data_IF_106602254874
#
_entry.id   IF_106602254874
#
_cell.length_a   1.000
_cell.length_b   1.000
_cell.length_c   1.000
_cell.angle_alpha   90.00
_cell.angle_beta   90.00
_cell.angle_gamma   90.00
#
_symmetry.space_group_name_H-M   'P 1'
#
loop_
_entity.id
_entity.type
_entity.pdbx_description
1 polymer ?
#
# COMPACT_ATOMS: atom_id res chain seq x y z
N UNK A 1 19.90 -12.03 0.99
CA UNK A 1 20.29 -10.14 1.54
C UNK A 1 20.95 -10.59 3.06
N UNK A 2 21.98 -9.76 3.00
CA UNK A 2 22.80 -9.91 3.94
C UNK A 2 22.62 -8.46 5.33
N UNK A 3 22.08 -9.10 6.28
CA UNK A 3 21.58 -7.67 7.35
C UNK A 3 22.90 -6.92 7.72
N UNK A 4 22.82 -6.30 7.56
CA UNK A 4 23.81 -4.86 7.24
C UNK A 4 23.32 -3.45 8.55
N UNK A 5 24.13 -3.19 8.70
CA UNK A 5 23.84 -1.54 9.95
C UNK A 5 22.66 -1.19 9.66
N UNK A 6 22.37 -0.99 8.33
CA UNK A 6 20.86 -0.43 7.78
C UNK A 6 19.56 -1.15 7.79
N UNK A 7 20.11 -2.35 8.01
CA UNK A 7 18.76 -3.33 8.08
C UNK A 7 18.25 -3.01 10.11
N UNK A 8 16.87 -2.13 9.96
CA UNK A 8 16.37 -2.05 11.17
C UNK A 8 15.09 -3.08 11.63
N UNK A 9 15.30 -4.07 11.32
CA UNK A 9 14.59 -5.66 11.74
C UNK A 9 14.40 -6.46 10.98
N UNK A 10 14.13 -7.39 11.39
CA UNK A 10 13.74 -9.01 10.15
C UNK A 10 12.47 -9.30 10.49
N UNK A 11 11.47 -9.39 9.96
CA UNK A 11 10.00 -9.69 9.95
C UNK A 11 9.93 -11.41 9.46
N UNK A 12 9.33 -11.99 9.96
CA UNK A 12 9.09 -13.32 10.01
C UNK A 12 7.82 -13.59 9.91
N UNK A 13 7.51 -13.90 8.64
CA UNK A 13 5.99 -15.06 8.57
C UNK A 13 6.07 -15.92 8.23
N UNK A 14 4.79 -16.83 9.07
CA UNK A 14 4.41 -18.05 8.77
C UNK A 14 3.45 -17.97 7.54
N UNK A 15 3.33 -18.68 7.20
CA UNK A 15 2.49 -19.40 5.98
C UNK A 15 0.93 -19.04 6.06
N UNK A 16 0.55 -19.23 7.05
CA UNK A 16 -0.88 -19.00 7.88
C UNK A 16 -1.45 -17.10 8.30
N UNK A 17 0.32 -16.26 8.21
CA UNK A 17 0.04 -15.17 8.89
C UNK A 17 -0.01 -14.59 7.09
N UNK A 18 0.44 -15.27 5.83
CA UNK A 18 0.88 -14.54 4.67
C UNK A 18 -0.05 -15.40 3.51
N UNK A 19 -1.07 -15.83 4.13
CA UNK A 19 -2.28 -16.87 3.57
C UNK A 19 -2.89 -15.43 2.45
N UNK A 20 -2.45 -15.58 1.12
CA UNK A 20 -3.28 -14.86 0.35
C UNK A 20 -4.61 -14.97 -0.08
N UNK A 21 -5.57 -14.71 1.33
CA UNK A 21 -6.93 -14.57 0.63
C UNK A 21 -7.00 -13.61 -0.26
N UNK A 22 -8.10 -14.35 -1.42
CA UNK A 22 -8.56 -13.86 -2.98
C UNK A 22 -8.65 -12.31 -2.99
N UNK A 23 -8.17 -12.02 -3.53
CA UNK A 23 -8.16 -10.25 -3.87
C UNK A 23 -9.77 -10.63 -4.36
N UNK A 24 -10.52 -9.40 -3.17
CA UNK A 24 -12.09 -8.55 -3.47
C UNK A 24 -12.27 -7.83 -4.48
N UNK A 25 -13.11 -6.81 -4.62
CA UNK A 25 -13.77 -5.81 -4.52
C UNK A 25 -13.64 -4.76 -2.70
N UNK A 26 -13.08 -3.21 -3.32
CA UNK A 26 -12.71 -2.56 -2.56
C UNK A 26 -14.41 -2.63 -1.44
N UNK A 27 -14.40 -2.75 0.01
CA UNK A 27 -15.93 -2.58 0.38
C UNK A 27 -15.73 -1.29 1.12
N UNK A 28 -15.14 -0.36 1.04
CA UNK A 28 -14.34 0.86 1.32
C UNK A 28 -14.96 1.34 2.99
N UNK A 29 -14.45 0.06 3.78
CA UNK A 29 -14.51 0.12 5.09
C UNK A 29 -13.93 1.09 5.69
N UNK A 30 -12.43 2.28 5.42
CA UNK A 30 -12.13 2.73 5.99
C UNK A 30 -10.83 2.38 6.51
N UNK A 31 -10.21 1.53 6.76
CA UNK A 31 -9.53 0.72 7.54
C UNK A 31 -7.88 1.52 7.74
N UNK A 32 -8.04 1.32 5.32
CA UNK A 32 -6.51 1.76 4.98
C UNK A 32 -6.65 3.19 5.07
N UNK A 33 -7.30 4.17 5.64
CA UNK A 33 -6.56 5.23 5.94
C UNK A 33 -6.51 5.38 7.38
N UNK A 34 -6.96 4.81 8.37
CA UNK A 34 -6.89 4.86 10.14
C UNK A 34 -5.78 4.27 10.32
N UNK A 35 -5.19 3.22 9.13
CA UNK A 35 -3.74 2.55 9.73
C UNK A 35 -2.69 3.51 9.05
N UNK A 36 -2.47 4.08 8.57
CA UNK A 36 -1.78 4.85 7.43
C UNK A 36 -0.99 6.18 8.27
N UNK A 37 0.26 6.00 8.59
CA UNK A 37 0.89 6.57 9.32
C UNK A 37 1.36 8.22 8.74
N UNK A 38 1.09 8.34 7.70
CA UNK A 38 0.93 9.89 7.02
C UNK A 38 -0.37 10.22 6.59
N UNK A 39 -1.40 9.64 7.44
CA UNK A 39 -2.94 10.23 6.98
C UNK A 39 -3.48 10.05 5.53
N UNK A 40 -2.44 9.10 4.47
CA UNK A 40 -3.07 9.35 3.12
C UNK A 40 -4.61 8.30 2.44
N UNK A 41 -5.22 8.56 1.64
CA UNK A 41 -5.91 7.44 1.15
C UNK A 41 -5.62 6.85 -0.31
N UNK A 42 -5.53 5.32 0.60
CA UNK A 42 -4.37 4.74 -0.08
C UNK A 42 -5.52 3.99 -1.31
N UNK A 43 -7.18 4.19 -1.14
CA UNK A 43 -7.85 3.55 -2.12
C UNK A 43 -8.05 4.57 -3.42
N UNK A 44 -7.52 5.89 -3.06
CA UNK A 44 -7.65 6.62 -4.19
C UNK A 44 -6.31 6.35 -4.76
N UNK A 45 -5.29 6.00 -4.00
CA UNK A 45 -3.75 6.15 -5.12
C UNK A 45 -4.09 5.04 -5.31
N UNK A 46 -4.85 3.62 -5.06
CA UNK A 46 -4.30 2.45 -5.53
C UNK A 46 -5.68 2.89 -6.76
N UNK A 47 -6.91 3.20 -7.18
CA UNK A 47 -7.54 3.83 -8.54
C UNK A 47 -7.17 4.71 -9.29
N UNK A 48 -6.42 5.59 -8.94
CA UNK A 48 -4.97 6.42 -9.54
C UNK A 48 -4.24 5.73 -10.08
N UNK A 49 -3.52 4.67 -9.59
CA UNK A 49 -2.88 3.71 -10.43
C UNK A 49 -3.07 3.00 -11.55
N UNK A 50 -4.41 2.52 -11.14
CA UNK A 50 -5.55 1.21 -12.21
C UNK A 50 -5.55 2.69 -13.30
N UNK A 51 -6.05 3.57 -13.04
CA UNK A 51 -6.43 4.26 -14.24
C UNK A 51 -4.85 4.96 -14.75
N UNK A 52 -4.06 5.00 -14.71
CA UNK A 52 -2.72 5.72 -15.14
C UNK A 52 -2.75 7.28 -14.59
N UNK A 53 -3.44 7.78 -13.70
CA UNK A 53 -4.18 8.78 -13.83
C UNK A 53 -3.19 9.71 -12.63
N UNK A 54 -1.57 10.69 -13.37
CA UNK A 54 -0.84 11.64 -12.71
C UNK A 54 -1.30 12.47 -11.80
N UNK A 55 -2.38 13.17 -12.47
CA UNK A 55 -2.85 14.82 -11.83
C UNK A 55 -3.32 13.76 -10.75
N UNK A 56 -4.67 12.75 -10.74
CA UNK A 56 -4.78 12.47 -8.91
C UNK A 56 -3.97 11.41 -8.14
N UNK A 57 -2.67 11.13 -8.81
CA UNK A 57 -1.75 10.36 -7.92
C UNK A 57 -1.21 11.76 -7.33
N UNK A 58 -0.69 12.71 -7.72
CA UNK A 58 -0.58 13.97 -7.47
C UNK A 58 -1.05 14.87 -5.92
N UNK A 59 -2.46 14.90 -6.72
CA UNK A 59 -3.46 15.44 -5.43
C UNK A 59 -3.76 14.71 -3.97
N UNK A 60 -3.68 13.71 -4.56
CA UNK A 60 -3.30 12.72 -3.26
C UNK A 60 -1.81 12.43 -2.58
N UNK A 61 -1.28 12.90 -3.03
CA UNK A 61 0.92 13.08 -2.28
C UNK A 61 1.00 11.74 -2.36
N UNK A 62 1.10 11.08 -3.40
CA UNK A 62 1.32 9.87 -3.31
C UNK A 62 3.17 9.85 -3.05
N UNK A 63 3.71 10.83 -3.32
CA UNK A 63 5.35 10.76 -2.79
C UNK A 63 5.35 10.92 -1.59
N UNK A 64 4.75 10.89 -0.52
CA UNK A 64 4.45 10.58 0.94
C UNK A 64 4.00 9.65 1.40
N UNK A 65 3.92 8.85 0.38
CA UNK A 65 4.00 7.13 0.91
C UNK A 65 5.23 6.84 0.95
N UNK A 66 5.75 6.20 2.20
CA UNK A 66 6.81 5.20 2.61
C UNK A 66 6.86 4.03 2.57
N UNK A 67 5.75 3.22 1.39
CA UNK A 67 5.78 1.88 1.51
C UNK A 67 6.25 0.95 2.43
N UNK A 68 5.35 1.25 3.81
CA UNK A 68 5.21 0.62 5.08
C UNK A 68 4.22 -0.76 4.83
N UNK A 69 3.67 -0.54 4.44
CA UNK A 69 2.81 -2.33 3.87
C UNK A 69 1.32 -2.24 4.61
N UNK A 70 1.31 -1.43 5.64
CA UNK A 70 0.11 -1.36 6.79
C UNK A 70 -1.05 -1.45 6.14
N UNK A 71 -1.23 -0.38 5.64
CA UNK A 71 -2.75 -0.47 4.27
C UNK A 71 -3.21 -1.97 3.85
N UNK A 72 -2.11 -2.22 3.08
CA UNK A 72 -2.37 -3.66 2.61
C UNK A 72 -2.63 -4.84 3.31
N UNK A 73 -1.63 -4.82 4.45
CA UNK A 73 -1.77 -5.85 5.70
C UNK A 73 -3.13 -5.78 6.25
N UNK A 74 -3.22 -4.81 6.60
CA UNK A 74 -4.89 -4.49 7.27
C UNK A 74 -6.07 -4.86 6.65
N UNK A 75 -5.92 -4.56 5.31
CA UNK A 75 -7.22 -4.24 4.01
C UNK A 75 -7.82 -6.18 4.49
N UNK A 76 -9.42 -5.95 4.80
CA UNK A 76 -9.65 -7.22 4.52
C UNK A 76 -10.50 -7.71 3.46
N UNK A 77 -10.61 -6.51 2.36
CA UNK A 77 -10.31 -7.64 0.71
C UNK A 77 -8.97 -7.93 0.28
N UNK A 78 -7.98 -7.84 1.15
CA UNK A 78 -6.07 -8.36 0.45
C UNK A 78 -6.23 -7.44 -0.84
N UNK A 79 -6.63 -6.33 -1.27
CA UNK A 79 -6.09 -5.49 -2.19
C UNK A 79 -4.50 -5.26 -2.15
N UNK A 80 -3.49 -5.25 -2.81
CA UNK A 80 -2.41 -5.28 -3.09
C UNK A 80 -1.78 -3.48 -3.29
N UNK A 81 -2.11 -2.80 -2.16
CA UNK A 81 -2.35 -1.48 -2.16
C UNK A 81 -0.76 -1.04 -2.05
N UNK A 82 -0.15 -1.74 -1.71
CA UNK A 82 1.49 -0.84 -1.77
C UNK A 82 2.21 -1.09 -2.94
N UNK A 83 1.66 -2.26 -3.42
CA UNK A 83 2.32 -2.22 -5.01
C UNK A 83 1.90 -1.08 -5.87
N UNK A 84 -0.10 -1.60 -5.85
CA UNK A 84 -0.73 0.12 -6.78
C UNK A 84 -0.10 1.00 -6.39
N UNK A 85 0.70 1.64 -5.02
CA UNK A 85 1.02 2.96 -4.83
C UNK A 85 2.34 2.94 -5.40
N UNK A 86 3.14 2.12 -5.30
CA UNK A 86 4.63 1.93 -6.29
C UNK A 86 4.38 2.27 -7.62
N UNK A 87 3.46 1.64 -8.45
CA UNK A 87 3.25 1.96 -9.66
C UNK A 87 2.48 3.53 -9.93
N UNK A 88 2.07 4.07 -8.93
CA UNK A 88 1.68 5.30 -9.15
C UNK A 88 2.55 6.34 -8.80
N UNK A 89 3.46 5.83 -7.92
CA UNK A 89 4.84 6.78 -7.41
C UNK A 89 5.94 6.97 -8.70
N UNK A 90 6.00 5.66 -9.81
CA UNK A 90 6.73 5.50 -10.82
C UNK A 90 6.11 6.29 -12.26
N UNK A 91 4.52 6.68 -12.33
CA UNK A 91 4.26 7.28 -12.97
C UNK A 91 4.50 8.90 -12.44
N UNK A 92 4.30 9.31 -10.87
CA UNK A 92 4.77 10.67 -11.24
C UNK A 92 6.24 11.23 -10.74
N UNK A 93 6.82 10.28 -10.59
CA UNK A 93 8.59 10.27 -10.46
C UNK A 93 9.16 10.29 -12.02
#
# INVERSE_FOLDING_TARGET
MPVTKGTSGVTVLTRREVDRAQETACLRCGRCVDLCPMGLVPTKLASAARVGDRQLAQRYYVGACMECGCCAYGCPANLPLVQLIRLAKLLVV
#
